data_IF_545936207125
#
_entry.id   IF_545936207125
#
_cell.length_a   1.000
_cell.length_b   1.000
_cell.length_c   1.000
_cell.angle_alpha   90.00
_cell.angle_beta   90.00
_cell.angle_gamma   90.00
#
_symmetry.space_group_name_H-M   'P 1'
#
loop_
_entity.id
_entity.type
_entity.pdbx_description
1 polymer ?
#
# COMPACT_ATOMS: atom_id res chain seq x y z
N UNK A 1 39.70 18.20 5.91
CA UNK A 1 41.01 17.16 6.15
C UNK A 1 40.73 15.88 6.64
N UNK A 2 39.66 15.64 6.48
CA UNK A 2 38.87 14.21 7.18
C UNK A 2 38.50 13.13 6.04
N UNK A 3 39.04 13.60 4.88
CA UNK A 3 38.30 13.06 3.21
C UNK A 3 39.69 12.53 2.97
N UNK A 4 40.74 13.20 3.10
CA UNK A 4 42.40 12.67 2.41
C UNK A 4 43.00 11.54 3.06
N UNK A 5 42.91 11.06 4.50
CA UNK A 5 43.11 10.09 5.10
C UNK A 5 42.45 9.10 4.53
N UNK A 6 40.77 8.65 4.32
CA UNK A 6 40.51 7.41 3.73
C UNK A 6 40.99 6.98 2.27
N UNK A 7 41.50 7.78 1.80
CA UNK A 7 41.78 7.50 0.25
C UNK A 7 43.28 6.85 0.19
N UNK A 8 44.02 7.49 0.79
CA UNK A 8 45.14 6.93 1.38
C UNK A 8 45.59 5.15 1.68
N UNK A 9 44.19 4.53 2.85
CA UNK A 9 44.34 3.83 3.41
C UNK A 9 43.56 2.70 2.18
N UNK A 10 43.12 2.97 1.60
CA UNK A 10 42.16 2.07 0.53
C UNK A 10 43.83 1.69 -0.37
N UNK A 11 44.49 3.05 -0.83
CA UNK A 11 45.53 2.82 -1.83
C UNK A 11 46.73 1.93 -1.32
N UNK A 12 46.86 1.87 0.20
CA UNK A 12 48.08 1.08 0.81
C UNK A 12 47.45 -0.47 0.46
N UNK A 13 46.35 -0.47 1.09
CA UNK A 13 45.63 -1.72 1.35
C UNK A 13 45.56 -2.65 -0.28
N UNK A 14 45.14 -1.71 -0.95
CA UNK A 14 45.46 -2.32 -2.50
C UNK A 14 46.63 -2.90 -2.88
N UNK A 15 47.74 -1.98 -2.54
CA UNK A 15 49.39 -2.37 -3.03
C UNK A 15 49.83 -3.29 -2.30
N UNK A 16 49.36 -3.61 -1.29
CA UNK A 16 49.59 -4.77 -0.41
C UNK A 16 48.83 -6.40 -0.73
N UNK A 17 47.11 -5.79 -1.61
CA UNK A 17 46.74 -7.24 -2.21
C UNK A 17 47.35 -7.75 -3.01
N UNK A 18 48.12 -6.62 -4.20
CA UNK A 18 48.22 -6.61 -5.35
C UNK A 18 50.20 -7.40 -5.81
N UNK A 19 50.76 -7.37 -4.08
CA UNK A 19 51.79 -7.84 -4.20
C UNK A 19 52.06 -9.62 -3.75
N UNK A 20 50.80 -9.87 -3.29
CA UNK A 20 50.54 -11.45 -2.73
C UNK A 20 49.97 -12.41 -3.39
N UNK A 21 49.48 -11.71 -5.14
CA UNK A 21 49.13 -12.72 -6.22
C UNK A 21 49.57 -12.32 -7.37
N UNK A 22 50.67 -12.47 -7.51
CA UNK A 22 51.05 -12.55 -9.10
C UNK A 22 51.62 -13.62 -8.82
N UNK A 23 50.53 -14.76 -9.07
CA UNK A 23 51.06 -16.40 -9.51
C UNK A 23 51.78 -15.78 -10.94
N UNK A 24 53.39 -16.62 -10.90
CA UNK A 24 53.92 -16.68 -12.28
C UNK A 24 53.45 -17.59 -12.81
N UNK A 25 51.97 -17.30 -13.41
CA UNK A 25 50.94 -18.26 -14.67
C UNK A 25 51.92 -18.69 -15.65
N UNK A 26 52.88 -19.87 -15.93
CA UNK A 26 53.79 -19.64 -16.70
C UNK A 26 52.35 -20.20 -17.84
N UNK A 27 52.21 -19.51 -19.50
CA UNK A 27 50.87 -19.71 -19.98
C UNK A 27 51.52 -20.71 -20.89
N UNK A 28 50.94 -22.27 -20.76
CA UNK A 28 51.35 -23.66 -21.80
C UNK A 28 50.28 -23.43 -22.69
N UNK A 29 51.25 -23.74 -23.87
CA UNK A 29 50.12 -23.77 -25.25
C UNK A 29 48.49 -24.80 -24.91
N UNK A 30 48.73 -25.93 -23.54
CA UNK A 30 47.24 -26.68 -23.54
C UNK A 30 46.36 -25.78 -22.49
N UNK A 31 46.82 -24.61 -22.23
CA UNK A 31 45.67 -23.86 -21.69
C UNK A 31 44.85 -22.72 -22.88
N UNK A 32 45.20 -22.88 -23.84
CA UNK A 32 45.03 -22.25 -25.19
C UNK A 32 43.91 -23.76 -26.03
N UNK A 33 44.04 -24.69 -25.49
CA UNK A 33 43.50 -25.70 -26.15
C UNK A 33 41.76 -25.53 -25.92
N UNK A 34 40.82 -25.62 -26.80
CA UNK A 34 39.62 -25.56 -27.28
C UNK A 34 38.70 -26.57 -25.91
N UNK A 35 38.16 -26.63 -24.96
CA UNK A 35 37.59 -26.99 -23.98
C UNK A 35 36.91 -27.94 -24.44
N UNK A 36 36.60 -29.39 -24.28
CA UNK A 36 35.58 -30.07 -24.44
C UNK A 36 34.48 -29.86 -24.28
N UNK A 37 32.97 -30.07 -25.04
CA UNK A 37 32.03 -29.72 -24.61
C UNK A 37 31.11 -30.49 -23.29
N UNK A 38 31.72 -31.59 -23.16
CA UNK A 38 31.73 -31.80 -21.55
C UNK A 38 31.84 -30.73 -20.66
N UNK A 39 33.03 -30.00 -20.92
CA UNK A 39 33.37 -29.18 -19.36
C UNK A 39 32.95 -27.67 -19.84
N UNK A 40 32.50 -27.58 -21.12
CA UNK A 40 31.67 -25.83 -21.20
C UNK A 40 29.96 -26.06 -20.58
N UNK A 41 29.58 -26.88 -19.81
CA UNK A 41 28.40 -27.21 -18.96
C UNK A 41 28.71 -26.39 -17.36
N UNK A 42 29.47 -26.20 -16.90
CA UNK A 42 29.51 -25.19 -15.76
C UNK A 42 29.38 -24.05 -16.24
N UNK A 43 29.20 -23.33 -17.27
CA UNK A 43 28.75 -21.82 -17.62
C UNK A 43 27.68 -22.15 -17.45
N UNK A 44 26.65 -23.31 -17.92
CA UNK A 44 25.11 -23.24 -17.81
C UNK A 44 24.42 -22.32 -16.17
N UNK A 45 24.29 -20.99 -16.77
CA UNK A 45 23.29 -20.36 -15.02
C UNK A 45 22.13 -21.31 -15.16
N UNK A 46 22.56 -22.73 -13.95
CA UNK A 46 21.38 -23.06 -13.52
C UNK A 46 20.29 -22.43 -12.95
N UNK A 47 19.62 -21.59 -13.13
CA UNK A 47 19.01 -20.49 -12.65
C UNK A 47 17.79 -20.62 -13.74
N UNK A 48 16.84 -21.26 -13.57
CA UNK A 48 15.66 -20.80 -13.99
C UNK A 48 15.24 -19.56 -14.27
N UNK A 49 14.83 -18.50 -15.36
CA UNK A 49 14.59 -17.52 -15.21
C UNK A 49 13.03 -17.13 -14.79
N UNK A 50 13.31 -17.39 -13.64
CA UNK A 50 11.80 -16.89 -13.13
C UNK A 50 11.23 -15.08 -13.81
N UNK A 51 10.32 -14.88 -13.73
CA UNK A 51 9.67 -13.74 -13.82
C UNK A 51 9.57 -12.90 -12.95
N UNK A 52 10.12 -11.08 -12.99
CA UNK A 52 9.72 -10.54 -11.60
C UNK A 52 8.52 -10.84 -10.55
N UNK A 53 7.24 -11.31 -10.85
CA UNK A 53 6.47 -10.85 -10.37
C UNK A 53 6.18 -12.18 -10.06
N UNK A 54 7.19 -13.51 -10.39
CA UNK A 54 7.07 -14.63 -9.43
C UNK A 54 7.92 -14.53 -8.63
N UNK A 55 9.21 -14.15 -8.65
CA UNK A 55 10.47 -14.12 -7.61
C UNK A 55 9.73 -13.07 -6.52
N UNK A 56 8.60 -11.92 -6.91
CA UNK A 56 8.43 -11.58 -5.79
C UNK A 56 7.35 -12.04 -4.91
N UNK A 57 6.51 -12.88 -5.51
CA UNK A 57 5.99 -13.58 -4.77
C UNK A 57 6.11 -14.79 -3.99
N UNK A 58 7.43 -15.42 -4.39
CA UNK A 58 8.04 -16.34 -3.94
C UNK A 58 8.58 -15.87 -2.38
N UNK A 59 9.58 -14.37 -2.62
CA UNK A 59 9.47 -13.49 -1.52
C UNK A 59 8.85 -13.32 -0.57
N UNK A 60 7.66 -12.68 -0.69
CA UNK A 60 6.46 -12.47 0.23
C UNK A 60 6.01 -13.36 0.70
N UNK A 61 5.90 -14.86 0.19
CA UNK A 61 5.62 -15.74 0.85
C UNK A 61 6.61 -16.15 2.18
N UNK A 62 7.88 -15.62 1.52
CA UNK A 62 8.89 -16.13 3.31
C UNK A 62 8.29 -15.25 4.29
N UNK A 63 7.35 -14.14 3.73
CA UNK A 63 7.43 -12.83 4.96
C UNK A 63 5.98 -13.64 5.69
N UNK A 64 6.22 -14.09 6.92
CA UNK A 64 5.48 -15.02 7.68
C UNK A 64 4.05 -13.45 8.54
N UNK A 65 4.60 -12.72 8.56
CA UNK A 65 4.00 -11.66 8.83
C UNK A 65 2.50 -10.64 7.65
N UNK A 66 3.51 -10.86 6.39
CA UNK A 66 2.56 -10.85 5.42
C UNK A 66 1.11 -11.88 5.11
N UNK A 67 1.97 -12.69 5.06
CA UNK A 67 1.28 -13.95 4.93
C UNK A 67 0.17 -14.19 5.84
N UNK A 68 0.09 -13.75 7.18
CA UNK A 68 -0.87 -14.16 8.36
C UNK A 68 -1.63 -12.59 8.06
N UNK A 69 -1.41 -11.50 7.84
CA UNK A 69 -2.15 -10.77 7.11
C UNK A 69 -3.05 -10.96 5.90
N UNK A 70 -2.38 -11.16 5.05
CA UNK A 70 -3.32 -11.31 3.98
C UNK A 70 -4.37 -12.32 4.20
N UNK A 71 -3.89 -13.79 5.41
CA UNK A 71 -5.26 -14.68 5.45
C UNK A 71 -6.46 -14.04 6.16
N UNK A 72 -5.60 -12.98 7.37
CA UNK A 72 -6.80 -12.52 7.91
C UNK A 72 -7.54 -11.65 6.71
N UNK A 73 -7.12 -10.93 6.20
CA UNK A 73 -7.84 -9.39 5.17
C UNK A 73 -8.95 -10.33 4.58
N UNK A 74 -8.08 -11.80 3.93
CA UNK A 74 -9.19 -12.72 3.38
C UNK A 74 -10.60 -13.06 3.95
N UNK A 75 -10.11 -13.51 5.24
CA UNK A 75 -10.96 -13.71 6.18
C UNK A 75 -12.05 -13.15 6.57
N UNK A 76 -12.02 -11.85 6.63
CA UNK A 76 -12.65 -10.59 6.97
C UNK A 76 -13.52 -10.47 5.52
N UNK A 77 -12.50 -10.24 4.20
CA UNK A 77 -13.48 -9.40 3.13
C UNK A 77 -14.64 -11.15 2.86
N UNK A 78 -13.99 -12.47 2.73
CA UNK A 78 -15.10 -13.50 3.14
C UNK A 78 -16.13 -13.38 3.86
N UNK A 79 -16.11 -13.01 5.25
CA UNK A 79 -17.32 -12.91 6.58
C UNK A 79 -17.88 -11.61 6.06
N UNK A 80 -17.28 -10.65 5.44
CA UNK A 80 -18.27 -9.10 5.32
C UNK A 80 -19.34 -9.88 4.04
N UNK A 81 -18.86 -10.53 3.14
CA UNK A 81 -19.51 -10.75 2.26
C UNK A 81 -20.47 -12.02 2.26
N UNK A 82 -20.09 -12.93 3.10
CA UNK A 82 -21.25 -14.31 3.53
C UNK A 82 -21.63 -14.43 4.54
N UNK A 83 -21.65 -13.12 5.86
CA UNK A 83 -22.30 -13.34 7.06
C UNK A 83 -23.10 -12.81 6.75
N UNK A 84 -23.09 -11.39 6.48
CA UNK A 84 -25.07 -10.75 6.05
C UNK A 84 -25.70 -11.27 4.85
N UNK A 85 -25.34 -12.67 4.22
CA UNK A 85 -26.28 -12.93 3.40
C UNK A 85 -26.60 -14.16 4.11
N UNK A 86 -25.76 -14.83 4.46
CA UNK A 86 -26.70 -16.42 5.10
C UNK A 86 -26.96 -16.06 6.54
N UNK A 87 -26.69 -15.11 7.41
CA UNK A 87 -27.62 -14.77 8.53
C UNK A 87 -28.89 -14.58 8.52
N UNK A 88 -29.47 -15.43 9.29
CA UNK A 88 -30.87 -15.04 9.77
C UNK A 88 -31.16 -13.65 10.07
N UNK A 89 -30.49 -12.80 10.23
CA UNK A 89 -30.56 -11.65 10.77
C UNK A 89 -30.41 -10.48 9.68
N UNK A 90 -30.73 -9.24 9.86
CA UNK A 90 -30.46 -8.27 8.72
C UNK A 90 -29.84 -6.85 9.73
N UNK A 91 -29.28 -6.30 8.91
CA UNK A 91 -27.86 -4.97 9.78
C UNK A 91 -28.68 -4.15 9.98
N UNK A 92 -29.87 -4.01 9.72
CA UNK A 92 -30.96 -3.33 10.08
C UNK A 92 -32.56 -3.38 10.75
N UNK A 93 -32.47 -5.11 10.60
CA UNK A 93 -33.51 -5.48 11.88
C UNK A 93 -33.17 -5.34 13.27
N UNK A 94 -34.03 -4.65 13.55
CA UNK A 94 -35.03 -4.54 14.92
C UNK A 94 -35.22 -5.00 15.59
N UNK A 95 -35.24 -5.36 16.92
CA UNK A 95 -36.08 -6.38 17.92
C UNK A 95 -35.62 -5.46 19.64
N UNK A 96 -36.76 -4.87 19.67
CA UNK A 96 -36.39 -4.24 20.89
C UNK A 96 -36.75 -4.73 22.19
N UNK A 97 -37.11 -6.21 22.02
CA UNK A 97 -37.01 -7.32 23.11
C UNK A 97 -35.80 -8.16 23.91
N UNK A 98 -35.03 -7.67 22.49
CA UNK A 98 -33.28 -8.47 22.85
C UNK A 98 -32.39 -6.98 22.82
N UNK A 99 -32.96 -5.83 23.37
CA UNK A 99 -32.03 -5.09 23.52
C UNK A 99 -30.35 -4.95 24.24
N UNK A 100 -29.60 -4.92 24.18
CA UNK A 100 -28.58 -5.27 24.57
C UNK A 100 -28.28 -6.48 25.65
N UNK A 101 -28.29 -7.49 24.67
CA UNK A 101 -28.34 -8.64 25.28
C UNK A 101 -26.85 -9.23 24.75
N UNK A 102 -26.31 -9.60 26.31
CA UNK A 102 -24.91 -10.20 26.05
C UNK A 102 -24.92 -11.19 24.58
N UNK A 103 -23.51 -11.48 24.49
CA UNK A 103 -23.09 -12.79 23.38
C UNK A 103 -23.63 -13.97 24.06
N UNK A 104 -24.58 -14.54 22.50
CA UNK A 104 -24.93 -16.00 23.15
C UNK A 104 -24.58 -16.89 21.60
N UNK A 105 -25.48 -17.80 21.64
CA UNK A 105 -25.54 -18.70 20.61
C UNK A 105 -26.31 -18.23 19.15
N UNK A 106 -27.21 -17.40 19.54
CA UNK A 106 -28.09 -16.60 18.83
C UNK A 106 -27.54 -15.70 18.08
N UNK A 107 -26.62 -14.81 19.02
CA UNK A 107 -26.03 -13.36 18.83
C UNK A 107 -24.85 -13.41 18.98
N UNK A 108 -24.19 -14.28 18.16
CA UNK A 108 -22.57 -14.25 18.65
C UNK A 108 -21.42 -12.91 19.24
N UNK A 109 -21.84 -11.58 18.82
CA UNK A 109 -21.30 -10.81 19.73
C UNK A 109 -21.97 -9.66 20.25
N UNK A 110 -23.33 -10.34 20.66
CA UNK A 110 -24.56 -9.47 21.65
C UNK A 110 -25.43 -8.81 20.24
N UNK A 111 -26.56 -7.76 21.20
CA UNK A 111 -26.91 -6.77 20.70
C UNK A 111 -26.81 -5.56 20.57
N UNK A 112 -27.07 -4.85 19.82
CA UNK A 112 -26.82 -2.95 20.29
C UNK A 112 -28.43 -2.44 20.73
N UNK A 113 -28.31 -1.53 20.76
CA UNK A 113 -29.46 -0.59 21.84
C UNK A 113 -30.77 -0.48 21.16
N UNK A 114 -31.20 -1.49 19.83
CA UNK A 114 -32.26 -1.27 19.14
C UNK A 114 -32.48 -2.51 19.07
N UNK A 115 -31.37 -3.58 19.69
CA UNK A 115 -31.62 -4.98 19.54
C UNK A 115 -31.06 -6.02 18.28
N UNK A 116 -30.17 -5.03 17.59
CA UNK A 116 -29.62 -5.77 16.03
C UNK A 116 -28.78 -6.34 16.73
N UNK A 117 -28.20 -7.24 15.61
CA UNK A 117 -27.16 -8.18 15.79
C UNK A 117 -25.96 -7.32 15.63
N UNK A 118 -24.80 -7.49 16.74
CA UNK A 118 -23.69 -6.59 15.81
C UNK A 118 -22.70 -7.26 15.40
N UNK A 119 -23.00 -8.78 15.36
CA UNK A 119 -21.69 -9.36 14.47
C UNK A 119 -21.72 -9.29 12.99
N UNK A 120 -23.16 -9.54 12.39
CA UNK A 120 -24.00 -9.07 11.20
C UNK A 120 -23.60 -7.44 10.98
N UNK A 121 -23.94 -6.37 12.09
CA UNK A 121 -23.60 -4.94 11.64
C UNK A 121 -22.01 -4.72 11.53
N UNK A 122 -20.94 -5.60 12.22
CA UNK A 122 -19.57 -5.50 12.10
C UNK A 122 -19.32 -5.79 10.26
N UNK A 123 -19.92 -6.95 10.26
CA UNK A 123 -19.06 -7.25 8.53
C UNK A 123 -19.84 -7.11 7.87
N UNK A 124 -21.19 -6.08 7.89
CA UNK A 124 -21.83 -5.63 6.93
C UNK A 124 -21.25 -3.82 6.58
N UNK A 125 -20.94 -3.50 7.94
CA UNK A 125 -20.06 -2.45 8.16
C UNK A 125 -18.64 -2.44 7.09
N UNK A 126 -17.81 -3.86 7.51
CA UNK A 126 -16.56 -4.06 6.74
C UNK A 126 -16.90 -4.17 5.42
N UNK A 127 -17.94 -4.23 4.74
CA UNK A 127 -17.85 -4.11 3.24
C UNK A 127 -17.95 -2.41 2.52
N UNK A 128 -18.50 -1.83 3.31
CA UNK A 128 -18.12 -0.42 3.19
C UNK A 128 -16.84 0.38 3.77
N UNK A 129 -16.69 0.26 4.90
CA UNK A 129 -15.37 0.40 4.80
C UNK A 129 -14.24 0.43 4.44
N UNK A 130 -14.06 -1.30 3.96
CA UNK A 130 -13.07 -1.56 2.91
C UNK A 130 -13.50 -1.15 1.51
N UNK A 131 -14.62 -1.06 0.99
CA UNK A 131 -15.03 -0.48 -0.29
C UNK A 131 -14.55 1.26 -0.43
N UNK A 132 -14.90 1.76 0.65
CA UNK A 132 -14.03 3.17 0.46
C UNK A 132 -12.93 3.06 0.72
N UNK A 133 -12.20 2.36 1.36
CA UNK A 133 -10.48 2.16 1.52
C UNK A 133 -10.27 2.00 0.12
N UNK A 134 -10.46 0.61 0.04
CA UNK A 134 -9.69 0.48 -1.34
C UNK A 134 -10.43 1.17 -3.14
N UNK A 135 -11.64 2.15 -3.09
CA UNK A 135 -11.97 2.80 -4.15
C UNK A 135 -10.99 4.14 -3.64
N UNK A 136 -10.66 4.74 -2.96
CA UNK A 136 -9.82 6.15 -2.42
C UNK A 136 -9.04 5.82 -2.76
N UNK A 137 -8.44 4.64 -2.24
CA UNK A 137 -6.78 4.50 -2.51
C UNK A 137 -6.60 4.41 -4.28
N UNK A 138 -7.23 3.38 -4.93
CA UNK A 138 -7.60 3.27 -6.26
C UNK A 138 -7.52 4.66 -7.13
N UNK A 139 -8.78 5.74 -6.75
CA UNK A 139 -8.72 7.00 -7.44
C UNK A 139 -7.14 7.48 -7.28
N UNK A 140 -6.75 8.05 -5.82
CA UNK A 140 -5.55 8.50 -5.28
C UNK A 140 -4.29 7.81 -6.07
N UNK A 141 -4.01 6.61 -6.53
CA UNK A 141 -3.43 5.99 -7.13
C UNK A 141 -3.36 6.88 -8.41
N UNK A 142 -4.55 6.79 -9.79
CA UNK A 142 -4.39 6.63 -10.65
C UNK A 142 -4.14 8.35 -10.60
N UNK A 143 -4.83 9.21 -10.14
CA UNK A 143 -4.67 10.74 -10.09
C UNK A 143 -2.92 11.06 -9.63
N UNK A 144 -3.22 10.78 -8.66
CA UNK A 144 -1.05 10.92 -8.18
C UNK A 144 -0.22 10.34 -8.74
N UNK A 145 -0.54 8.96 -9.85
CA UNK A 145 0.35 8.51 -10.71
C UNK A 145 0.36 9.10 -12.07
N UNK A 146 -0.18 9.91 -12.39
CA UNK A 146 -0.49 10.76 -13.52
C UNK A 146 0.38 12.12 -13.26
N UNK A 147 -0.82 12.65 -12.43
CA UNK A 147 -0.10 13.70 -11.92
C UNK A 147 1.78 14.32 -12.17
N UNK A 148 2.14 13.22 -10.99
CA UNK A 148 3.47 13.16 -10.76
C UNK A 148 4.58 12.89 -11.63
N UNK A 149 3.62 11.76 -12.91
CA UNK A 149 4.56 11.21 -13.66
C UNK A 149 4.82 12.66 -14.88
N UNK A 150 3.58 13.10 -15.02
CA UNK A 150 3.38 13.83 -15.95
C UNK A 150 4.75 15.81 -14.86
N UNK A 151 4.30 15.92 -14.01
CA UNK A 151 5.34 16.84 -13.31
C UNK A 151 7.02 16.62 -13.71
N UNK A 152 7.28 14.97 -13.30
CA UNK A 152 8.57 14.73 -13.17
C UNK A 152 9.18 14.72 -14.65
N UNK A 153 8.62 14.15 -15.55
CA UNK A 153 8.98 13.64 -16.95
C UNK A 153 9.02 15.33 -17.59
N UNK A 154 7.92 16.14 -17.28
CA UNK A 154 8.30 17.18 -17.80
C UNK A 154 9.50 18.36 -17.29
N UNK A 155 9.50 18.75 -16.13
CA UNK A 155 10.57 19.47 -15.40
C UNK A 155 10.59 20.41 -15.10
N UNK A 156 11.42 21.38 -15.08
CA UNK A 156 11.28 22.59 -15.11
C UNK A 156 10.31 23.76 -14.42
N UNK A 157 9.72 24.56 -15.42
CA UNK A 157 8.36 25.32 -15.24
C UNK A 157 7.16 24.78 -15.06
N UNK A 158 7.19 23.45 -15.84
CA UNK A 158 5.96 23.01 -15.31
C UNK A 158 5.73 22.29 -14.34
N UNK A 159 6.94 21.48 -14.01
CA UNK A 159 7.15 20.62 -12.82
C UNK A 159 7.05 21.87 -11.87
N UNK A 160 7.48 23.11 -11.70
CA UNK A 160 7.84 23.90 -10.38
C UNK A 160 6.09 24.17 -10.36
N UNK A 161 5.57 24.50 -11.77
CA UNK A 161 4.01 25.22 -11.20
C UNK A 161 3.30 23.79 -10.54
N UNK A 162 3.22 22.64 -11.32
CA UNK A 162 2.27 21.67 -10.53
C UNK A 162 2.98 21.51 -9.07
N UNK A 163 3.93 21.48 -9.14
CA UNK A 163 4.20 21.18 -7.03
C UNK A 163 3.65 22.42 -6.62
N UNK A 164 3.66 23.56 -6.88
CA UNK A 164 2.84 24.76 -6.02
C UNK A 164 1.48 24.05 -5.74
N UNK A 165 0.90 24.06 -6.64
CA UNK A 165 -0.54 23.67 -6.50
C UNK A 165 -0.49 22.44 -5.43
N UNK A 166 0.17 21.41 -5.67
CA UNK A 166 0.40 20.50 -4.40
C UNK A 166 0.91 21.05 -3.02
N UNK A 167 1.87 21.85 -3.15
CA UNK A 167 2.09 22.60 -1.81
C UNK A 167 0.92 23.45 -1.31
N UNK A 168 0.42 24.28 -2.01
CA UNK A 168 -0.87 24.91 -1.74
C UNK A 168 -1.87 23.74 -1.29
N UNK A 169 -2.22 23.28 -1.64
CA UNK A 169 -3.30 21.84 -1.37
C UNK A 169 -2.85 21.55 -0.01
N UNK A 170 -1.85 20.85 -0.11
CA UNK A 170 -1.04 19.73 1.22
C UNK A 170 -0.99 21.04 2.14
N UNK A 171 -0.96 22.29 2.57
CA UNK A 171 -0.93 23.16 3.33
C UNK A 171 -1.82 23.18 4.43
N UNK A 172 -3.27 22.15 3.80
CA UNK A 172 -4.49 22.26 4.66
C UNK A 172 -4.41 20.77 5.54
N UNK A 173 -4.74 21.00 6.60
CA UNK A 173 -4.46 19.43 7.08
C UNK A 173 -5.92 18.66 6.31
N UNK A 174 -5.50 17.26 6.13
CA UNK A 174 -6.75 16.59 5.30
C UNK A 174 -7.69 16.05 5.58
N UNK A 175 -8.24 15.95 7.35
CA UNK A 175 -9.51 16.21 7.63
C UNK A 175 -10.47 17.60 7.73
N UNK A 176 -9.75 18.46 7.44
CA UNK A 176 -10.40 19.93 6.94
C UNK A 176 -10.92 19.32 5.65
N UNK A 177 -10.70 19.12 4.51
CA UNK A 177 -10.98 18.41 3.43
C UNK A 177 -12.20 17.47 3.70
N UNK A 178 -12.01 16.47 4.12
CA UNK A 178 -13.70 15.34 4.47
C UNK A 178 -14.27 15.74 5.48
N UNK A 179 -14.29 16.63 6.56
CA UNK A 179 -15.21 17.11 6.47
C UNK A 179 -15.75 18.20 6.13
N UNK A 180 -15.09 19.37 5.44
CA UNK A 180 -15.75 20.22 4.83
C UNK A 180 -16.82 19.47 3.39
N UNK A 181 -16.25 18.77 2.74
CA UNK A 181 -16.73 18.14 1.79
C UNK A 181 -17.69 17.34 1.84
N UNK A 182 -17.87 16.25 2.94
CA UNK A 182 -18.44 15.75 3.51
C UNK A 182 -19.96 16.60 4.38
N UNK A 183 -19.85 17.60 4.87
CA UNK A 183 -20.23 18.52 5.05
C UNK A 183 -21.82 19.05 4.02
N UNK A 184 -21.30 19.76 3.23
CA UNK A 184 -21.44 20.31 1.65
C UNK A 184 -22.39 19.49 1.22
N UNK A 185 -21.36 18.15 0.55
CA UNK A 185 -22.21 17.13 -0.29
C UNK A 185 -23.18 16.13 0.26
N UNK A 186 -23.45 16.51 1.87
CA UNK A 186 -23.97 15.41 2.21
C UNK A 186 -23.21 13.91 2.99
N UNK A 187 -23.75 13.27 4.34
CA UNK A 187 -22.62 12.44 4.86
C UNK A 187 -23.47 10.56 3.93
N UNK A 188 -22.41 10.79 2.71
CA UNK A 188 -22.93 10.05 1.77
C UNK A 188 -21.51 8.96 1.53
N UNK A 189 -21.67 8.19 0.97
CA UNK A 189 -20.91 6.59 0.40
C UNK A 189 -19.72 7.53 -0.41
N UNK A 190 -19.68 8.31 -1.35
CA UNK A 190 -19.32 9.13 -2.08
C UNK A 190 -18.84 10.70 -2.09
N UNK A 191 -19.38 11.36 -1.32
CA UNK A 191 -19.26 12.15 -0.55
C UNK A 191 -17.73 12.30 0.57
N UNK A 192 -18.01 10.51 1.24
CA UNK A 192 -16.52 10.57 2.03
C UNK A 192 -14.83 9.67 1.17
N UNK A 193 -15.50 8.90 -0.23
CA UNK A 193 -14.30 8.80 -0.86
C UNK A 193 -13.86 10.49 -1.76
N UNK A 194 -14.46 11.39 -2.13
CA UNK A 194 -13.99 12.52 -3.24
C UNK A 194 -13.28 13.45 -2.02
N UNK A 195 -13.82 13.56 -0.77
CA UNK A 195 -12.95 14.23 0.92
C UNK A 195 -11.82 13.18 0.50
N UNK A 196 -11.54 12.31 1.14
CA UNK A 196 -10.05 11.51 1.28
C UNK A 196 -9.48 11.32 -0.33
N UNK A 197 -10.23 10.98 -1.50
CA UNK A 197 -9.48 11.55 -2.72
C UNK A 197 -8.64 12.86 -3.40
N UNK A 198 -9.30 13.77 -2.51
CA UNK A 198 -8.71 15.29 -2.72
C UNK A 198 -7.59 15.62 -2.01
N UNK A 199 -7.12 14.80 -0.61
CA UNK A 199 -6.43 15.03 0.12
C UNK A 199 -4.96 13.63 -0.01
N UNK A 200 -5.41 12.64 -0.55
CA UNK A 200 -4.45 11.45 -0.43
C UNK A 200 -3.97 11.31 -1.81
N UNK A 201 -3.65 12.04 -2.81
CA UNK A 201 -2.84 11.84 -4.35
C UNK A 201 -1.97 12.47 -4.27
N UNK A 202 -2.28 13.68 -3.06
CA UNK A 202 -0.78 14.30 -3.46
C UNK A 202 -0.06 13.95 -2.82
N UNK A 203 0.17 13.18 -1.58
CA UNK A 203 1.21 12.08 -1.32
C UNK A 203 1.84 11.56 -2.31
N UNK A 204 1.02 10.70 -3.27
CA UNK A 204 1.55 9.60 -4.25
C UNK A 204 1.94 10.23 -5.18
N UNK A 205 1.54 12.08 -5.70
CA UNK A 205 1.84 12.65 -6.93
C UNK A 205 3.35 12.66 -6.67
N UNK A 206 4.01 13.74 -5.15
CA UNK A 206 5.02 13.51 -4.94
C UNK A 206 6.03 12.55 -4.78
N UNK A 207 5.81 11.30 -4.43
CA UNK A 207 6.78 10.54 -4.39
C UNK A 207 7.11 9.61 -6.03
N UNK A 208 5.81 9.69 -7.06
CA UNK A 208 5.86 8.95 -7.93
C UNK A 208 6.81 9.99 -9.05
N UNK A 209 6.61 11.91 -9.18
CA UNK A 209 7.56 12.87 -9.35
C UNK A 209 8.80 12.63 -8.98
N UNK A 210 8.90 11.95 -7.55
CA UNK A 210 10.89 12.03 -7.77
C UNK A 210 11.20 10.93 -7.94
N UNK A 211 10.49 9.15 -7.90
CA UNK A 211 10.92 8.54 -9.08
C UNK A 211 11.23 8.43 -10.35
N UNK A 212 10.28 9.43 -10.71
CA UNK A 212 10.22 9.37 -12.78
C UNK A 212 11.76 10.34 -12.96
N UNK A 213 12.07 11.30 -11.82
CA UNK A 213 13.09 12.38 -12.26
C UNK A 213 14.33 11.71 -11.87
N UNK A 214 14.47 10.89 -10.63
CA UNK A 214 15.58 10.00 -10.48
C UNK A 214 15.59 8.64 -12.03
N UNK A 215 14.68 8.18 -12.62
CA UNK A 215 14.66 7.10 -13.52
C UNK A 215 15.17 8.14 -14.76
N UNK A 216 14.50 8.80 -14.46
CA UNK A 216 15.19 9.86 -16.74
C UNK A 216 15.97 10.01 -16.34
N UNK A 217 17.35 10.16 -15.23
CA UNK A 217 18.92 9.94 -15.54
C UNK A 217 19.46 9.27 -15.33
N UNK A 218 18.87 7.77 -15.45
CA UNK A 218 19.45 6.60 -15.59
C UNK A 218 19.98 6.26 -16.87
N UNK A 219 21.08 5.68 -17.42
CA UNK A 219 21.50 4.92 -18.60
C UNK A 219 20.34 4.69 -19.56
N UNK A 220 19.66 4.14 -19.23
CA UNK A 220 18.88 2.94 -19.90
C UNK A 220 17.89 3.83 -20.44
N UNK A 221 17.02 4.99 -20.05
CA UNK A 221 16.30 6.04 -20.33
C UNK A 221 16.94 7.03 -21.41
N UNK A 222 18.40 7.59 -21.03
CA UNK A 222 19.13 7.97 -21.80
C UNK A 222 19.20 7.37 -23.11
N UNK A 223 19.93 5.45 -23.32
CA UNK A 223 19.90 5.27 -24.24
C UNK A 223 18.48 4.74 -25.44
N UNK A 224 17.25 4.87 -24.42
CA UNK A 224 15.82 5.37 -24.83
C UNK A 224 15.61 6.41 -25.85
N UNK A 225 15.94 7.48 -25.49
CA UNK A 225 16.17 8.64 -26.03
C UNK A 225 16.89 9.03 -27.55
N UNK A 226 18.20 8.30 -27.26
CA UNK A 226 18.79 8.32 -27.98
C UNK A 226 19.04 7.40 -29.41
N UNK A 227 18.22 6.04 -29.54
CA UNK A 227 17.37 5.49 -30.34
C UNK A 227 16.09 6.16 -30.68
N UNK A 228 15.79 7.00 -30.46
CA UNK A 228 15.24 7.63 -31.14
C UNK A 228 13.14 7.20 -30.16
N UNK A 229 12.67 6.95 -29.08
CA UNK A 229 12.08 6.69 -28.19
C UNK A 229 11.17 7.90 -28.24
N UNK A 230 9.84 7.65 -28.46
CA UNK A 230 8.90 8.63 -28.34
C UNK A 230 9.11 9.21 -26.72
N UNK A 231 8.83 10.52 -26.21
CA UNK A 231 8.13 11.10 -25.33
C UNK A 231 7.54 10.07 -24.05
N UNK A 232 6.85 9.67 -24.79
CA UNK A 232 5.29 9.04 -24.02
C UNK A 232 5.75 7.61 -23.71
N UNK A 233 6.35 7.22 -24.91
CA UNK A 233 7.17 5.92 -24.80
C UNK A 233 8.09 5.48 -23.91
N UNK A 234 8.97 6.72 -23.82
CA UNK A 234 9.62 6.70 -22.55
C UNK A 234 9.23 6.55 -21.07
N UNK A 235 8.15 7.39 -21.34
CA UNK A 235 7.44 7.69 -19.83
C UNK A 235 6.62 6.74 -19.37
N UNK A 236 6.02 5.80 -20.22
CA UNK A 236 4.88 4.56 -19.72
C UNK A 236 5.47 3.19 -19.82
N UNK A 237 6.36 2.90 -20.81
CA UNK A 237 6.82 1.88 -20.85
C UNK A 237 8.55 1.60 -20.02
N UNK A 238 9.18 2.68 -20.01
CA UNK A 238 10.44 2.84 -19.25
C UNK A 238 10.37 2.95 -17.60
N UNK A 239 10.04 4.62 -17.47
CA UNK A 239 9.82 5.26 -16.54
C UNK A 239 9.09 4.46 -15.47
N UNK A 240 7.70 4.99 -15.91
CA UNK A 240 6.72 4.02 -14.74
C UNK A 240 7.01 2.59 -14.50
N UNK A 241 6.51 1.97 -15.20
CA UNK A 241 7.08 0.30 -15.49
C UNK A 241 8.10 0.46 -14.20
N UNK A 242 9.29 0.98 -13.95
CA UNK A 242 10.46 0.70 -13.69
C UNK A 242 10.30 1.30 -12.05
N UNK A 243 9.09 2.33 -12.56
CA UNK A 243 8.63 2.53 -10.77
C UNK A 243 7.74 1.72 -10.34
N UNK A 244 7.39 0.63 -10.67
CA UNK A 244 6.23 0.02 -9.76
C UNK A 244 6.13 -0.26 -8.35
N UNK A 245 7.54 -0.63 -8.56
CA UNK A 245 7.68 -1.66 -6.84
C UNK A 245 7.59 -0.53 -5.80
N UNK A 246 7.96 0.79 -5.62
CA UNK A 246 7.71 1.86 -4.78
C UNK A 246 6.55 2.53 -4.73
N UNK A 247 5.76 2.46 -6.25
CA UNK A 247 4.42 2.85 -6.30
C UNK A 247 3.44 1.86 -5.35
N UNK A 248 3.83 0.24 -5.79
CA UNK A 248 2.66 -0.84 -5.21
C UNK A 248 3.12 -0.78 -3.72
N UNK A 249 3.71 -0.09 -2.77
CA UNK A 249 3.95 -0.38 -1.69
C UNK A 249 3.28 0.77 -1.25
N UNK A 250 3.89 1.98 -1.83
CA UNK A 250 2.60 3.18 -1.34
C UNK A 250 1.34 3.10 -1.60
N UNK A 251 0.88 2.52 -2.20
CA UNK A 251 -1.03 2.05 -2.75
C UNK A 251 -0.99 1.56 -1.47
N UNK A 252 -0.12 0.04 -1.04
CA UNK A 252 -0.76 -0.67 -0.28
C UNK A 252 -0.59 -0.14 1.20
N UNK A 253 -0.22 1.17 1.55
CA UNK A 253 -0.03 2.22 2.38
C UNK A 253 -1.33 3.17 2.36
N UNK A 254 -1.76 3.59 1.33
CA UNK A 254 -3.36 4.28 1.34
C UNK A 254 -4.37 3.46 1.62
N UNK A 255 -4.91 2.23 1.85
CA UNK A 255 -5.74 1.70 1.83
C UNK A 255 -5.81 1.71 3.14
N UNK A 256 -5.12 1.63 4.45
CA UNK A 256 -5.36 1.74 5.43
C UNK A 256 -5.34 2.95 6.13
N UNK A 257 -4.87 3.85 5.70
CA UNK A 257 -4.84 5.40 5.74
C UNK A 257 -6.29 5.58 5.26
N UNK A 258 -6.51 5.16 3.98
CA UNK A 258 -8.17 5.46 3.59
C UNK A 258 -8.93 4.90 4.37
N UNK A 259 -8.77 4.20 5.41
CA UNK A 259 -10.07 3.12 6.25
C UNK A 259 -10.43 3.91 7.44
N UNK A 260 -8.57 4.41 7.95
CA UNK A 260 -8.67 5.33 9.05
C UNK A 260 -9.34 6.57 8.64
N UNK A 261 -9.26 7.17 7.62
CA UNK A 261 -9.76 8.61 7.85
C UNK A 261 -11.39 8.34 7.67
N UNK A 262 -11.81 7.18 7.04
CA UNK A 262 -13.15 6.81 6.66
C UNK A 262 -14.35 6.78 8.30
N UNK A 263 -13.18 5.54 9.44
CA UNK A 263 -13.20 5.50 10.41
C UNK A 263 -13.41 6.73 11.75
N UNK A 264 -12.67 7.61 11.02
CA UNK A 264 -12.42 8.48 11.79
C UNK A 264 -13.66 9.89 11.39
N UNK A 265 -14.10 9.67 10.55
CA UNK A 265 -15.23 10.44 10.34
C UNK A 265 -16.66 10.03 10.94
N UNK A 266 -16.77 8.65 10.66
CA UNK A 266 -17.84 8.00 11.49
C UNK A 266 -18.03 8.06 12.59
N UNK A 267 -16.69 8.00 13.39
CA UNK A 267 -16.77 7.86 14.89
C UNK A 267 -17.04 9.37 15.27
N UNK A 268 -16.75 10.15 14.18
CA UNK A 268 -17.10 11.98 15.00
C UNK A 268 -18.80 12.35 14.57
N UNK A 269 -19.21 11.71 14.02
CA UNK A 269 -20.28 11.36 13.62
C UNK A 269 -21.10 12.17 12.42
N UNK A 270 -19.50 12.54 11.71
CA UNK A 270 -20.07 13.17 10.03
C UNK A 270 -19.65 11.81 9.18
N UNK A 271 -19.70 10.44 9.25
CA UNK A 271 -20.03 9.89 8.43
C UNK A 271 -20.83 9.35 7.76
N UNK A 272 -21.09 7.93 7.39
CA UNK A 272 -22.61 7.34 6.83
C UNK A 272 -23.72 7.83 7.53
N UNK A 273 -24.71 8.13 7.23
CA UNK A 273 -25.89 8.15 7.57
C UNK A 273 -26.75 6.98 7.61
N UNK A 274 -27.76 6.94 8.82
CA UNK A 274 -28.18 5.57 9.01
C UNK A 274 -29.34 5.47 7.88
N UNK A 275 -29.73 3.98 7.60
CA UNK A 275 -29.46 3.04 7.94
C UNK A 275 -27.99 2.61 8.23
N UNK A 276 -27.53 2.95 7.17
CA UNK A 276 -26.15 2.53 6.59
C UNK A 276 -25.08 2.15 8.09
N UNK A 277 -24.11 0.69 7.72
CA UNK A 277 -23.48 1.63 8.61
C UNK A 277 -21.95 0.98 8.25
N UNK A 278 -21.05 1.25 8.98
CA UNK A 278 -19.47 1.92 8.88
C UNK A 278 -18.45 1.22 10.42
N UNK A 279 -17.40 0.27 10.08
CA UNK A 279 -16.77 0.26 11.43
C UNK A 279 -16.58 1.41 12.63
N UNK A 280 -16.21 2.96 11.41
CA UNK A 280 -16.51 3.77 12.58
C UNK A 280 -17.75 4.38 13.17
N UNK A 281 -19.01 4.25 12.03
CA UNK A 281 -19.87 4.77 12.79
C UNK A 281 -20.53 4.02 14.28
N UNK A 282 -20.48 2.43 13.46
CA UNK A 282 -20.97 1.75 14.63
C UNK A 282 -19.79 2.16 16.05
N UNK A 283 -18.81 2.31 15.75
CA UNK A 283 -18.21 2.94 17.01
C UNK A 283 -18.68 3.95 17.95
N UNK A 284 -19.05 4.96 16.67
CA UNK A 284 -19.74 6.28 17.07
C UNK A 284 -20.93 6.23 18.12
N UNK A 285 -22.00 5.11 17.31
CA UNK A 285 -23.56 4.38 17.79
C UNK A 285 -22.73 3.73 19.42
N UNK A 286 -22.06 2.99 19.94
CA UNK A 286 -21.49 2.42 21.09
C UNK A 286 -21.15 3.24 22.06
N UNK A 287 -19.98 4.43 21.45
CA UNK A 287 -19.50 5.21 22.24
C UNK A 287 -20.38 5.87 23.72
N UNK A 288 -21.69 6.56 23.94
CA UNK A 288 -22.19 6.90 24.90
C UNK A 288 -23.02 5.22 25.79
N UNK A 289 -22.57 4.33 25.19
CA UNK A 289 -22.37 2.89 26.01
C UNK A 289 -21.79 2.18 26.68
N UNK A 290 -20.26 3.12 26.42
CA UNK A 290 -18.72 2.33 27.11
C UNK A 290 -18.88 1.88 28.64
N UNK A 291 -19.81 3.05 29.46
CA UNK A 291 -19.51 2.33 30.64
C UNK A 291 -20.24 1.19 31.17
N UNK A 292 -21.70 1.02 30.58
CA UNK A 292 -22.60 -0.04 30.88
C UNK A 292 -22.38 -1.11 29.54
N UNK A 293 -21.74 -0.98 28.65
CA UNK A 293 -21.45 -2.31 27.22
C UNK A 293 -20.35 -2.26 26.70
N UNK A 294 -19.29 -1.73 27.18
CA UNK A 294 -18.13 -1.89 26.91
C UNK A 294 -17.98 -2.85 25.23
N UNK A 295 -18.23 -4.00 25.28
CA UNK A 295 -17.67 -5.07 24.27
C UNK A 295 -18.50 -4.22 22.91
N UNK A 296 -19.47 -3.75 22.57
CA UNK A 296 -20.19 -2.70 21.59
C UNK A 296 -18.98 -2.07 21.28
N UNK A 297 -18.55 -1.64 21.99
CA UNK A 297 -17.08 -0.23 21.20
C UNK A 297 -16.02 -1.14 20.86
N UNK A 298 -15.85 -2.43 21.67
CA UNK A 298 -14.60 -3.14 21.75
C UNK A 298 -14.93 -3.68 19.76
N UNK A 299 -15.46 -4.50 19.61
CA UNK A 299 -15.74 -5.25 18.66
C UNK A 299 -15.41 -4.34 17.23
N UNK A 300 -16.27 -3.22 16.77
CA UNK A 300 -15.93 -2.19 15.73
C UNK A 300 -14.38 -2.11 16.16
N UNK A 301 -13.98 -1.26 16.96
CA UNK A 301 -12.10 -1.21 17.06
C UNK A 301 -11.62 -2.18 16.79
N UNK A 302 -11.56 -3.34 17.58
CA UNK A 302 -10.86 -4.56 16.84
C UNK A 302 -10.85 -5.01 15.45
N UNK A 303 -11.94 -4.71 14.86
CA UNK A 303 -12.23 -4.55 13.63
C UNK A 303 -11.41 -3.88 12.58
N UNK A 304 -11.60 -2.62 13.09
CA UNK A 304 -10.66 -1.23 12.57
C UNK A 304 -9.27 -1.63 12.76
N UNK A 305 -8.79 -2.04 13.82
CA UNK A 305 -7.18 -2.24 14.06
C UNK A 305 -6.45 -3.33 13.24
N UNK A 306 -7.24 -4.59 13.89
CA UNK A 306 -7.01 -5.32 13.03
C UNK A 306 -6.72 -5.44 11.75
N UNK A 307 -7.61 -5.14 11.04
CA UNK A 307 -7.43 -4.86 9.29
C UNK A 307 -6.48 -4.32 8.91
N UNK A 308 -6.10 -2.73 9.59
CA UNK A 308 -5.22 -2.12 9.42
C UNK A 308 -3.84 -2.47 9.84
N UNK A 309 -3.49 -3.28 10.50
CA UNK A 309 -2.46 -3.79 11.04
C UNK A 309 -2.31 -5.22 10.08
N UNK A 310 -3.26 -5.57 9.21
CA UNK A 310 -3.43 -6.83 8.51
C UNK A 310 -2.48 -5.87 7.15
N UNK A 311 -3.23 -5.04 6.84
CA UNK A 311 -2.60 -4.64 5.31
C UNK A 311 -1.52 -3.43 5.61
N UNK A 312 -1.12 -3.37 6.83
CA UNK A 312 0.46 -2.95 6.76
C UNK A 312 1.16 -4.14 6.76
N UNK A 313 1.20 -5.23 7.51
CA UNK A 313 1.57 -5.99 7.34
C UNK A 313 1.85 -6.55 5.82
N UNK A 314 0.83 -6.27 4.92
CA UNK A 314 1.03 -6.89 3.35
C UNK A 314 1.48 -6.31 2.73
N UNK A 315 1.61 -4.61 2.72
CA UNK A 315 2.06 -3.44 2.73
C UNK A 315 4.12 -3.53 2.94
N UNK A 316 4.15 -3.85 4.25
CA UNK A 316 5.75 -4.27 4.35
C UNK A 316 6.24 -4.89 3.90
N UNK A 317 5.37 -6.82 3.33
CA UNK A 317 5.78 -8.10 3.00
C UNK A 317 5.91 -7.59 1.29
N UNK A 318 5.31 -6.83 0.76
CA UNK A 318 5.53 -5.84 -0.84
C UNK A 318 6.60 -5.19 -1.01
N UNK A 319 6.91 -4.45 0.59
CA UNK A 319 7.70 -3.46 -0.07
C UNK A 319 9.52 -4.06 -0.26
N UNK A 320 9.74 -5.74 0.96
CA UNK A 320 10.77 -6.00 1.22
C UNK A 320 10.43 -7.29 -0.26
N UNK A 321 9.53 -7.71 -0.88
CA UNK A 321 9.32 -8.76 -2.00
C UNK A 321 9.57 -7.96 -2.46
N UNK A 322 9.55 -6.62 -3.50
CA UNK A 322 9.76 -5.98 -4.37
C UNK A 322 11.29 -5.27 -4.20
N UNK A 323 11.43 -4.65 -3.72
CA UNK A 323 13.25 -4.55 -3.53
C UNK A 323 14.38 -5.67 -4.01
N UNK A 324 14.85 -4.98 -4.84
CA UNK A 324 15.93 -5.31 -5.92
C UNK A 324 17.19 -5.95 -5.12
N UNK A 325 17.10 -4.84 -3.92
CA UNK A 325 18.65 -4.68 -3.09
C UNK A 325 18.71 -5.88 -1.54
N UNK A 326 17.05 -6.28 -1.23
CA UNK A 326 17.03 -7.05 -0.14
C UNK A 326 17.34 -8.39 -0.90
N UNK A 327 18.89 -9.15 -1.61
CA UNK A 327 18.91 -10.30 -1.60
C UNK A 327 19.30 -10.88 -1.11
#
# INVERSE_FOLDING_TARGET
CACLVGSEMCIRDRSKMEENKVMNIELTPEMFEKLDDSKKNSEKIAYESKTYIADAWNRFKKNKLALIGLCFLLVMAIGCIFVPIFSSYTYDGQNMANTFAGPSMDHIFGTDRFGRDVLVRIMYGGRISLAVGFSAAIISLCVGVTYGAIAGYAGGKVDMIMMRIVDALYSIPDMLYLIMITVVLGSNFQSIIIGICISSWMGMARQVRAQVMTLKEQEFSLAAFVLGASKKRILLKHLIINSMGPIIVSFSMLVPSSIFYEATLGFLGIGLSAPQASWGTLANDARAMISSQPLQVVWPILAICLTMLALNFIGDGLGDALDPKKK
#
